data_IF_764724166446
#
_entry.id   IF_764724166446
#
_cell.length_a   1.000
_cell.length_b   1.000
_cell.length_c   1.000
_cell.angle_alpha   90.00
_cell.angle_beta   90.00
_cell.angle_gamma   90.00
#
_symmetry.space_group_name_H-M   'P 1'
#
loop_
_entity.id
_entity.type
_entity.pdbx_description
1 polymer ?
#
# COMPACT_ATOMS: atom_id res chain seq x y z
N UNK A 1 -7.46 22.56 -18.90
CA UNK A 1 -8.32 22.56 -19.92
C UNK A 1 -8.35 21.23 -20.82
N UNK A 2 -7.09 21.06 -21.55
CA UNK A 2 -6.80 20.39 -21.95
C UNK A 2 -6.21 19.12 -21.57
N UNK A 3 -5.79 18.63 -21.01
CA UNK A 3 -5.83 17.10 -20.26
C UNK A 3 -6.81 16.15 -19.84
N UNK A 4 -8.28 17.06 -19.43
CA UNK A 4 -9.01 16.79 -19.40
C UNK A 4 -9.99 16.35 -20.51
N UNK A 5 -9.77 16.45 -21.75
CA UNK A 5 -9.88 16.40 -22.98
C UNK A 5 -9.46 15.27 -23.79
N UNK A 6 -8.03 14.99 -23.36
CA UNK A 6 -7.30 13.66 -23.34
C UNK A 6 -7.82 12.53 -23.06
N UNK A 7 -8.20 12.93 -21.37
CA UNK A 7 -8.49 11.49 -20.41
C UNK A 7 -9.99 11.13 -20.78
N UNK A 8 -10.86 11.45 -21.64
CA UNK A 8 -12.36 10.82 -21.97
C UNK A 8 -12.03 9.89 -22.95
N UNK A 9 -10.91 9.95 -24.01
CA UNK A 9 -10.72 8.72 -24.83
C UNK A 9 -10.00 7.64 -24.21
N UNK A 10 -9.00 7.71 -23.37
CA UNK A 10 -8.13 6.74 -22.52
C UNK A 10 -8.92 5.84 -21.49
N UNK A 11 -9.97 7.17 -21.23
CA UNK A 11 -10.89 5.73 -19.97
C UNK A 11 -11.95 4.98 -20.55
N UNK A 12 -11.81 4.54 -21.89
CA UNK A 12 -12.69 3.76 -22.82
C UNK A 12 -11.87 3.13 -23.69
N UNK A 13 -10.49 3.42 -24.26
CA UNK A 13 -9.59 2.62 -25.11
C UNK A 13 -8.42 1.43 -23.85
N UNK A 14 -8.66 1.94 -22.79
CA UNK A 14 -7.50 0.99 -21.98
C UNK A 14 -8.53 -0.51 -21.14
N UNK A 15 -10.21 -0.03 -20.89
CA UNK A 15 -10.58 -1.25 -20.66
C UNK A 15 -10.92 -2.00 -21.83
N UNK A 16 -11.22 -1.33 -22.98
CA UNK A 16 -11.48 -2.43 -24.29
C UNK A 16 -10.54 -2.98 -24.89
N UNK A 17 -8.70 -1.91 -24.81
CA UNK A 17 -7.85 -2.96 -24.54
C UNK A 17 -7.24 -4.64 -24.30
N UNK A 18 -7.92 -4.19 -22.83
CA UNK A 18 -7.44 -5.44 -21.91
C UNK A 18 -8.78 -6.02 -22.17
N UNK A 19 -9.95 -5.70 -22.67
CA UNK A 19 -10.84 -7.05 -23.02
C UNK A 19 -10.39 -7.41 -23.88
N UNK A 20 -9.78 -6.57 -25.22
CA UNK A 20 -9.27 -7.10 -26.71
C UNK A 20 -7.86 -8.51 -26.06
N UNK A 21 -7.43 -8.12 -25.34
CA UNK A 21 -6.13 -8.92 -24.88
C UNK A 21 -6.44 -10.37 -24.04
N UNK A 22 -8.03 -10.00 -23.40
CA UNK A 22 -8.29 -11.58 -22.75
C UNK A 22 -9.14 -12.40 -23.68
N UNK A 23 -9.70 -11.72 -24.89
CA UNK A 23 -9.98 -12.31 -25.90
C UNK A 23 -8.98 -12.87 -26.93
N UNK A 24 -7.98 -11.97 -27.40
CA UNK A 24 -6.89 -12.50 -28.17
C UNK A 24 -5.42 -13.76 -27.56
N UNK A 25 -5.62 -14.00 -26.06
CA UNK A 25 -4.73 -14.63 -25.18
C UNK A 25 -5.55 -15.17 -24.22
N UNK A 26 -6.55 -16.12 -24.23
CA UNK A 26 -7.15 -16.43 -23.44
C UNK A 26 -6.26 -16.98 -22.01
N UNK A 27 -5.42 -18.24 -23.03
CA UNK A 27 -4.50 -19.07 -22.00
C UNK A 27 -3.71 -18.40 -21.14
N UNK A 28 -3.14 -17.60 -21.75
CA UNK A 28 -1.93 -16.64 -21.02
C UNK A 28 -2.78 -15.77 -19.77
N UNK A 29 -3.76 -15.51 -19.69
CA UNK A 29 -4.68 -14.59 -18.84
C UNK A 29 -5.12 -15.28 -17.80
N UNK A 30 -6.16 -17.25 -18.49
CA UNK A 30 -6.16 -17.75 -17.55
C UNK A 30 -4.84 -18.23 -16.36
N UNK A 31 -4.07 -18.27 -16.92
CA UNK A 31 -2.14 -18.67 -16.11
C UNK A 31 -2.16 -17.63 -15.42
N UNK A 32 -2.34 -16.45 -15.66
CA UNK A 32 -1.66 -15.38 -15.08
C UNK A 32 -2.62 -15.39 -14.02
N UNK A 33 -3.93 -15.37 -13.98
CA UNK A 33 -4.73 -15.31 -13.34
C UNK A 33 -4.58 -16.26 -12.04
N UNK A 34 -4.25 -17.62 -12.49
CA UNK A 34 -4.04 -18.91 -11.40
C UNK A 34 -2.89 -18.86 -10.76
N UNK A 35 -1.75 -17.95 -11.50
CA UNK A 35 -0.58 -17.85 -10.98
C UNK A 35 -0.69 -16.34 -9.71
N UNK A 36 -1.58 -15.63 -10.16
CA UNK A 36 -2.17 -14.68 -8.74
C UNK A 36 -2.66 -15.11 -7.75
N UNK A 37 -3.44 -16.01 -7.96
CA UNK A 37 -4.25 -16.94 -6.76
C UNK A 37 -3.37 -17.32 -6.04
N UNK A 38 -2.37 -18.45 -6.61
CA UNK A 38 -1.08 -18.99 -6.36
C UNK A 38 -0.35 -17.95 -5.30
N UNK A 39 -0.56 -16.67 -5.50
CA UNK A 39 0.87 -15.80 -4.79
C UNK A 39 0.08 -15.48 -3.59
N UNK A 40 -1.17 -15.34 -4.06
CA UNK A 40 -2.16 -14.61 -2.96
C UNK A 40 -2.57 -15.94 -1.83
N UNK A 41 -2.64 -17.31 -2.45
CA UNK A 41 -2.77 -18.04 -0.93
C UNK A 41 -1.48 -18.67 -0.63
N UNK A 42 -0.21 -18.54 -1.24
CA UNK A 42 0.90 -19.06 -0.46
C UNK A 42 1.59 -17.84 0.76
N UNK A 43 1.61 -16.85 -0.43
CA UNK A 43 2.48 -15.62 0.37
C UNK A 43 1.65 -14.30 0.83
N UNK A 44 0.74 -14.14 0.43
CA UNK A 44 -0.01 -12.85 1.01
C UNK A 44 -1.21 -13.24 1.95
N UNK A 45 -1.92 -14.06 1.76
CA UNK A 45 -2.76 -14.44 2.74
C UNK A 45 -2.31 -14.97 3.98
N UNK A 46 -0.59 -15.72 4.17
CA UNK A 46 -0.24 -16.52 5.60
C UNK A 46 0.31 -14.77 6.13
N UNK A 47 0.73 -14.11 4.96
CA UNK A 47 1.67 -12.83 6.26
C UNK A 47 0.83 -12.06 6.09
N UNK A 48 -0.63 -11.36 5.55
CA UNK A 48 -1.41 -10.60 5.64
C UNK A 48 -2.53 -10.50 6.50
N UNK A 49 -3.13 -11.57 6.36
CA UNK A 49 -4.64 -12.21 7.23
C UNK A 49 -4.23 -11.90 8.88
N UNK A 50 -3.52 -13.10 9.14
CA UNK A 50 -3.47 -12.85 10.63
C UNK A 50 -2.82 -11.24 11.24
N UNK A 51 -2.27 -10.50 10.64
CA UNK A 51 -1.59 -9.24 10.99
C UNK A 51 -2.73 -8.23 10.73
N UNK A 52 -3.65 -8.20 9.92
CA UNK A 52 -5.12 -7.37 9.59
C UNK A 52 -6.01 -7.55 10.58
N UNK A 53 -6.39 -8.56 11.36
CA UNK A 53 -6.99 -9.27 12.53
C UNK A 53 -6.32 -8.43 14.03
N UNK A 54 -4.49 -8.95 14.22
CA UNK A 54 -4.45 -8.30 14.81
C UNK A 54 -4.58 -6.41 15.12
N UNK A 55 -4.02 -5.57 14.01
CA UNK A 55 -4.18 -4.54 13.51
C UNK A 55 -5.34 -4.14 13.88
N UNK A 56 -6.64 -4.75 13.16
CA UNK A 56 -7.64 -4.18 13.46
C UNK A 56 -8.58 -4.20 14.97
N UNK A 57 -8.29 -5.42 15.75
CA UNK A 57 -8.23 -5.56 16.82
C UNK A 57 -7.27 -4.26 17.88
N UNK A 58 -6.30 -4.11 17.81
CA UNK A 58 -6.11 -3.26 18.37
C UNK A 58 -6.88 -1.83 18.29
N UNK A 59 -7.28 -1.80 17.30
CA UNK A 59 -8.07 -0.43 16.91
C UNK A 59 -9.51 -0.29 17.69
N UNK A 60 -10.35 -1.40 17.48
CA UNK A 60 -11.16 -1.81 18.14
C UNK A 60 -11.49 -1.98 19.74
N UNK A 61 -10.42 -2.51 20.44
CA UNK A 61 -10.42 -2.14 21.51
C UNK A 61 -9.38 -1.00 22.06
N UNK A 62 -9.06 0.33 21.15
CA UNK A 62 -8.84 1.37 21.79
C UNK A 62 -7.23 1.54 22.06
N UNK A 63 -6.76 0.12 21.51
CA UNK A 63 -5.48 0.48 21.89
C UNK A 63 -4.50 1.38 20.78
N UNK A 64 -5.09 1.69 19.87
CA UNK A 64 -4.24 2.62 18.73
C UNK A 64 -4.41 4.64 19.49
N UNK A 65 -5.74 4.11 19.91
CA UNK A 65 -6.50 5.73 20.13
C UNK A 65 -5.17 5.65 21.49
N UNK A 66 -4.83 4.69 22.60
CA UNK A 66 -3.92 4.74 23.58
C UNK A 66 -2.21 5.18 23.11
N UNK A 67 -1.87 4.47 22.05
CA UNK A 67 -1.08 4.82 21.11
C UNK A 67 -0.95 6.06 20.68
N UNK A 68 -1.72 6.16 19.85
CA UNK A 68 -1.90 7.88 19.43
C UNK A 68 -1.85 8.67 20.26
N UNK A 69 -2.32 8.91 21.38
CA UNK A 69 -2.09 9.61 22.53
C UNK A 69 -0.57 9.81 22.93
N UNK A 70 -0.09 9.03 22.99
CA UNK A 70 1.60 9.28 23.68
C UNK A 70 1.99 10.04 22.42
N UNK A 71 2.08 9.64 20.89
CA UNK A 71 2.72 10.46 20.43
C UNK A 71 2.32 11.69 19.43
N UNK A 72 1.12 12.22 20.62
CA UNK A 72 0.22 13.27 20.14
C UNK A 72 1.36 14.82 19.71
N UNK A 73 2.36 14.49 20.92
CA UNK A 73 3.54 15.42 20.99
C UNK A 73 4.37 15.48 19.54
N UNK A 74 4.61 14.30 19.41
CA UNK A 74 5.53 14.30 18.16
C UNK A 74 4.91 14.74 17.04
N UNK A 75 3.44 14.57 16.78
CA UNK A 75 2.83 14.88 15.67
C UNK A 75 2.83 16.68 15.70
N UNK A 76 2.74 17.22 16.75
CA UNK A 76 2.32 18.20 16.88
C UNK A 76 4.05 19.13 16.16
N UNK A 77 4.89 18.74 16.80
CA UNK A 77 5.90 19.24 16.75
C UNK A 77 7.17 19.08 15.25
N UNK A 78 6.67 17.51 15.02
CA UNK A 78 7.47 17.50 13.38
C UNK A 78 7.03 17.11 12.41
N UNK A 79 5.59 17.19 12.78
CA UNK A 79 4.47 17.22 11.44
C UNK A 79 3.72 18.08 11.41
N UNK A 80 3.40 18.75 12.38
CA UNK A 80 2.42 20.13 12.42
C UNK A 80 0.91 19.69 11.81
N UNK A 81 0.69 17.98 12.34
CA UNK A 81 -0.62 17.67 12.71
C UNK A 81 -1.07 17.74 14.26
N UNK A 82 -2.82 17.09 14.37
CA UNK A 82 -3.35 17.06 15.36
C UNK A 82 -3.09 15.74 16.20
N UNK A 83 -3.05 15.76 17.22
CA UNK A 83 -2.68 14.97 18.15
C UNK A 83 -3.32 13.91 17.90
N UNK A 84 -4.87 13.89 17.15
CA UNK A 84 -5.63 12.59 16.86
C UNK A 84 -5.03 11.90 15.57
N UNK A 85 -4.02 12.68 14.96
CA UNK A 85 -3.49 12.16 13.64
C UNK A 85 -2.33 11.28 13.59
N UNK A 86 -2.29 10.94 15.30
CA UNK A 86 -0.94 10.21 15.56
C UNK A 86 -1.62 8.28 15.17
N UNK A 87 -3.03 8.21 15.48
CA UNK A 87 -3.81 7.25 15.08
C UNK A 87 -3.22 6.91 13.76
N UNK A 88 -3.40 7.84 12.62
CA UNK A 88 -2.98 7.38 11.22
C UNK A 88 -1.57 6.64 10.75
N UNK A 89 -1.13 7.70 11.77
CA UNK A 89 0.68 7.19 11.39
C UNK A 89 0.94 5.60 12.35
N UNK A 90 0.21 5.49 13.25
CA UNK A 90 0.29 4.22 14.50
C UNK A 90 -0.06 2.83 13.37
N UNK A 91 -1.74 3.35 12.81
CA UNK A 91 -2.57 2.03 12.00
C UNK A 91 -1.44 1.74 10.70
N UNK A 92 -1.13 2.83 10.12
CA UNK A 92 -0.74 2.91 8.36
C UNK A 92 0.87 2.07 9.17
N UNK A 93 1.65 2.72 9.54
CA UNK A 93 2.99 1.53 9.97
C UNK A 93 2.64 0.01 10.57
N UNK A 94 1.58 -0.21 11.29
CA UNK A 94 1.31 -1.41 11.97
C UNK A 94 0.20 -2.46 10.41
N UNK A 95 -1.27 -1.68 10.08
CA UNK A 95 -1.78 -2.00 9.78
C UNK A 95 -1.18 -2.23 7.47
N UNK A 96 -0.10 -1.02 7.39
CA UNK A 96 0.28 -1.21 5.70
C UNK A 96 -1.02 -0.67 5.13
N UNK A 97 -0.75 -0.59 3.48
CA UNK A 97 -1.65 -0.40 2.78
C UNK A 97 -2.91 -1.47 3.15
N UNK A 98 -4.42 -0.91 2.95
CA UNK A 98 -4.98 0.61 2.49
C UNK A 98 -5.53 0.65 4.17
N UNK A 99 -5.04 0.94 4.96
CA UNK A 99 -5.20 0.72 6.58
C UNK A 99 -5.06 1.90 6.66
N UNK A 100 -3.77 2.70 6.28
CA UNK A 100 -3.54 3.98 6.55
C UNK A 100 -3.69 5.19 6.34
N UNK A 101 -4.53 4.67 4.67
CA UNK A 101 -5.28 5.91 3.95
C UNK A 101 -6.86 5.69 4.38
N UNK A 102 -7.36 4.65 4.95
CA UNK A 102 -8.40 4.33 5.34
C UNK A 102 -8.83 5.15 6.99
N UNK A 103 -7.67 5.18 7.44
CA UNK A 103 -7.88 5.73 8.70
C UNK A 103 -7.76 7.16 8.27
N UNK A 104 -7.21 7.85 7.59
CA UNK A 104 -6.58 9.13 7.50
C UNK A 104 -8.02 9.46 6.98
N UNK A 105 -8.80 9.06 5.79
CA UNK A 105 -10.13 9.47 5.38
C UNK A 105 -11.00 9.40 6.69
N UNK A 106 -11.04 8.52 7.69
CA UNK A 106 -12.02 8.59 8.37
C UNK A 106 -11.91 9.85 9.60
N UNK A 107 -10.51 10.27 9.74
CA UNK A 107 -10.06 11.47 10.41
C UNK A 107 -10.58 12.85 9.87
N UNK A 108 -10.47 12.73 8.62
CA UNK A 108 -11.29 13.72 7.51
C UNK A 108 -12.45 13.68 8.10
N UNK A 109 -13.11 12.94 7.66
CA UNK A 109 -14.64 12.36 8.18
C UNK A 109 -15.18 13.21 8.91
N UNK A 110 -14.76 12.77 10.27
CA UNK A 110 -14.86 12.94 11.42
C UNK A 110 -14.42 14.52 12.06
N UNK A 111 -13.95 15.32 10.83
CA UNK A 111 -13.34 16.69 11.36
C UNK A 111 -12.37 16.66 12.33
N UNK A 112 -11.70 15.41 12.22
CA UNK A 112 -10.22 15.47 13.49
C UNK A 112 -8.97 15.91 12.55
N UNK A 113 -9.35 16.33 11.10
CA UNK A 113 -8.03 16.93 10.67
C UNK A 113 -8.71 17.74 9.06
N UNK A 114 -7.82 18.54 8.55
CA UNK A 114 -8.53 19.75 7.85
C UNK A 114 -8.11 18.82 6.59
N UNK A 115 -8.64 19.44 5.00
CA UNK A 115 -7.94 18.49 3.99
C UNK A 115 -6.65 18.58 3.68
N UNK A 116 -5.83 19.91 3.94
CA UNK A 116 -4.38 19.68 3.61
C UNK A 116 -3.56 18.62 4.77
N UNK A 117 -4.42 19.02 5.79
CA UNK A 117 -3.57 18.14 6.95
C UNK A 117 -3.92 16.09 6.30
N UNK A 118 -4.82 16.13 6.05
CA UNK A 118 -5.80 14.21 5.57
C UNK A 118 -4.59 14.34 4.22
N UNK A 119 -4.73 15.22 3.40
CA UNK A 119 -3.61 15.03 2.24
C UNK A 119 -1.87 14.80 2.63
N UNK A 120 -1.88 15.30 3.20
CA UNK A 120 0.10 15.49 4.07
C UNK A 120 -0.07 14.20 4.89
N UNK A 121 -0.82 13.88 5.52
CA UNK A 121 -1.11 12.39 6.06
C UNK A 121 -0.88 11.61 4.84
N UNK A 122 -1.71 11.40 4.38
CA UNK A 122 -1.58 10.39 3.04
C UNK A 122 -0.20 10.08 2.38
N UNK A 123 0.78 11.07 2.55
CA UNK A 123 2.27 10.99 1.46
C UNK A 123 2.86 10.04 2.50
N UNK A 124 2.61 9.92 3.89
CA UNK A 124 3.54 9.20 4.52
C UNK A 124 3.01 8.34 5.73
N UNK A 125 1.44 8.07 6.12
CA UNK A 125 1.00 7.24 7.13
C UNK A 125 0.76 6.06 6.12
N UNK A 126 0.91 5.61 4.88
CA UNK A 126 0.02 4.81 3.56
C UNK A 126 1.14 4.11 2.76
N UNK A 127 1.70 3.13 3.70
CA UNK A 127 2.61 2.45 3.69
C UNK A 127 2.90 0.62 3.30
N UNK A 128 3.64 -0.34 3.09
CA UNK A 128 3.93 -1.78 3.12
C UNK A 128 3.84 -1.73 4.73
N UNK A 129 3.29 -3.10 5.11
CA UNK A 129 2.76 -2.89 6.57
C UNK A 129 4.42 -4.15 6.81
N UNK A 130 4.42 -4.38 8.04
CA UNK A 130 5.39 -5.08 8.72
C UNK A 130 5.27 -6.37 8.26
N UNK A 131 4.05 -7.06 8.33
CA UNK A 131 3.59 -8.15 7.91
C UNK A 131 4.00 -8.66 6.72
N UNK A 132 3.91 -7.27 5.29
CA UNK A 132 4.55 -7.86 4.15
C UNK A 132 6.35 -7.61 3.99
N UNK A 133 6.73 -6.80 4.72
CA UNK A 133 7.91 -6.65 4.30
C UNK A 133 9.07 -7.69 5.49
N UNK A 134 8.08 -8.13 6.83
CA UNK A 134 9.02 -9.26 7.38
C UNK A 134 8.64 -10.60 7.03
N UNK A 135 7.68 -11.09 6.83
CA UNK A 135 6.92 -12.63 6.34
C UNK A 135 7.13 -12.40 4.82
N UNK A 136 6.67 -11.82 3.82
CA UNK A 136 6.97 -11.74 2.82
C UNK A 136 7.98 -11.77 1.97
N UNK A 137 8.90 -10.08 1.97
CA UNK A 137 10.02 -9.92 1.96
C UNK A 137 11.30 -10.67 2.41
N UNK A 138 11.48 -10.09 3.94
CA UNK A 138 12.35 -10.74 4.38
C UNK A 138 12.30 -12.21 4.58
N UNK A 139 11.38 -13.03 5.00
CA UNK A 139 11.43 -14.13 5.12
C UNK A 139 10.93 -15.00 4.01
N UNK A 140 10.22 -14.46 3.19
CA UNK A 140 9.58 -16.00 2.17
C UNK A 140 10.68 -15.75 1.06
N UNK A 141 11.03 -14.27 0.69
CA UNK A 141 11.66 -14.13 -0.41
C UNK A 141 13.68 -13.52 -0.42
N UNK A 142 14.11 -13.04 0.94
CA UNK A 142 15.46 -12.93 1.08
C UNK A 142 15.83 -13.94 1.51
N UNK A 143 15.47 -14.97 2.47
CA UNK A 143 15.31 -16.12 3.36
C UNK A 143 16.16 -15.30 4.69
N UNK A 144 15.77 -14.20 5.13
CA UNK A 144 16.69 -13.38 6.16
C UNK A 144 15.87 -12.55 6.80
N UNK A 145 15.46 -12.48 8.28
CA UNK A 145 15.10 -12.07 9.06
C UNK A 145 15.59 -10.51 8.79
N UNK A 146 17.40 -10.53 9.13
CA UNK A 146 17.93 -9.26 9.48
C UNK A 146 17.40 -8.32 8.06
N UNK A 147 17.58 -8.90 6.91
CA UNK A 147 17.03 -7.83 5.93
C UNK A 147 15.50 -7.46 5.57
N UNK A 148 14.46 -8.11 6.55
CA UNK A 148 13.53 -7.62 6.32
C UNK A 148 13.55 -6.21 7.55
N UNK A 149 14.19 -6.38 8.88
CA UNK A 149 13.96 -5.58 9.81
C UNK A 149 14.75 -4.50 9.43
N UNK A 150 15.98 -4.77 8.04
CA UNK A 150 16.26 -3.40 7.36
C UNK A 150 15.54 -2.73 6.60
N UNK A 151 14.79 -3.65 5.85
CA UNK A 151 14.26 -2.55 4.82
C UNK A 151 12.42 -2.54 5.62
N UNK A 152 12.33 -2.24 6.83
CA UNK A 152 11.38 -1.92 7.44
C UNK A 152 11.51 -0.79 8.06
N UNK A 153 12.90 -0.49 8.62
CA UNK A 153 13.79 0.69 8.84
C UNK A 153 13.95 1.78 7.90
N UNK A 154 14.31 1.33 6.85
CA UNK A 154 14.68 1.80 5.81
C UNK A 154 13.09 2.44 5.32
N UNK A 155 12.05 1.83 5.41
CA UNK A 155 10.36 2.24 5.13
C UNK A 155 10.30 3.03 5.97
N UNK A 156 10.35 3.11 7.32
CA UNK A 156 10.03 3.86 8.29
C UNK A 156 10.48 5.37 8.29
N UNK A 157 11.79 5.32 8.11
CA UNK A 157 12.13 6.05 8.34
C UNK A 157 12.18 7.25 6.82
N UNK A 158 12.24 6.14 5.96
CA UNK A 158 12.12 7.26 4.69
C UNK A 158 10.68 7.79 4.22
N UNK A 159 9.38 7.05 4.88
CA UNK A 159 8.04 8.01 5.31
C UNK A 159 8.37 8.82 6.83
N UNK A 160 9.31 8.62 7.36
CA UNK A 160 8.41 9.89 8.82
C UNK A 160 9.31 11.00 8.01
N UNK A 161 11.12 10.52 7.00
CA UNK A 161 11.44 11.72 6.28
C UNK A 161 10.64 13.00 5.28
N UNK A 162 9.53 11.97 4.33
CA UNK A 162 8.61 12.49 3.89
C UNK A 162 8.17 13.57 4.62
N UNK A 163 7.22 12.95 5.78
CA UNK A 163 6.70 13.47 6.25
C UNK A 163 7.02 14.94 6.53
N UNK A 164 7.88 15.03 7.67
CA UNK A 164 8.95 16.10 8.05
C UNK A 164 8.98 16.93 6.74
N UNK A 165 9.93 16.53 5.94
CA UNK A 165 9.46 17.71 4.36
C UNK A 165 8.71 18.15 4.04
N UNK A 166 7.83 17.61 3.91
CA UNK A 166 6.42 18.08 3.07
C UNK A 166 5.49 18.49 4.31
N UNK A 167 5.75 18.62 5.42
CA UNK A 167 5.06 19.12 6.42
C UNK A 167 4.28 20.35 6.02
N UNK A 168 3.14 20.66 6.24
CA UNK A 168 2.09 22.14 6.30
C UNK A 168 2.98 22.96 6.96
N UNK A 169 2.18 24.47 6.67
CA UNK A 169 2.89 25.67 8.04
C UNK A 169 1.86 25.26 8.77
N UNK A 170 2.53 25.75 9.67
CA UNK A 170 1.45 25.51 11.97
C UNK A 170 0.34 26.09 11.43
N UNK A 171 -0.80 25.40 11.41
CA UNK A 171 -1.75 25.79 11.41
C UNK A 171 -2.53 26.10 13.01
N UNK A 172 -3.55 26.33 13.19
CA UNK A 172 -4.20 26.14 14.59
C UNK A 172 -4.62 25.05 14.95
N UNK A 173 -3.91 23.93 15.21
CA UNK A 173 -3.93 22.79 15.87
C UNK A 173 -4.66 23.10 17.02
N UNK A 174 -6.15 23.20 16.98
CA UNK A 174 -7.45 23.23 18.31
C UNK A 174 -6.99 21.86 18.38
N UNK A 175 -6.96 21.43 19.65
CA UNK A 175 -6.77 20.30 20.65
C UNK A 175 -8.17 19.36 20.48
N UNK A 176 -8.18 18.19 19.24
CA UNK A 176 -9.25 17.44 19.23
C UNK A 176 -9.33 16.46 20.08
N UNK A 177 -10.40 16.68 21.15
CA UNK A 177 -10.19 15.07 21.77
C UNK A 177 -10.37 14.22 20.98
N UNK A 178 -9.50 12.89 20.85
CA UNK A 178 -10.03 11.71 20.47
C UNK A 178 -11.16 11.17 20.67
N UNK A 179 -11.81 10.40 20.26
CA UNK A 179 -13.21 9.59 20.43
C UNK A 179 -12.83 9.03 21.39
N UNK A 180 -13.91 8.62 22.23
CA UNK A 180 -14.15 8.44 23.80
C UNK A 180 -14.79 6.81 22.80
N UNK A 181 -13.93 6.06 22.98
CA UNK A 181 -14.36 4.42 22.80
C UNK A 181 -15.10 3.83 23.31
N UNK A 182 -16.07 3.59 24.21
CA UNK A 182 -16.68 3.13 25.25
C UNK A 182 -16.66 1.59 24.78
N UNK A 183 -16.09 0.80 25.61
CA UNK A 183 -15.50 -0.44 26.09
C UNK A 183 -16.48 -1.44 25.25
N UNK A 184 -16.47 -1.85 23.91
CA UNK A 184 -16.80 -3.01 23.83
C UNK A 184 -16.42 -4.78 24.09
N UNK A 185 -17.68 -5.55 24.22
CA UNK A 185 -16.43 -6.46 24.33
C UNK A 185 -15.75 -7.19 23.10
N UNK A 186 -14.87 -7.79 23.92
CA UNK A 186 -13.93 -8.37 23.35
C UNK A 186 -14.56 -8.88 22.23
N UNK A 187 -15.30 -9.79 22.57
CA UNK A 187 -15.34 -10.99 21.65
C UNK A 187 -15.92 -10.30 20.42
N UNK A 188 -17.16 -9.28 20.54
CA UNK A 188 -17.47 -8.61 19.12
C UNK A 188 -16.32 -7.59 18.54
N UNK A 189 -15.85 -7.24 19.36
CA UNK A 189 -14.35 -6.59 18.70
C UNK A 189 -13.71 -7.58 17.53
N UNK A 190 -13.22 -9.12 18.30
CA UNK A 190 -12.50 -10.14 18.00
C UNK A 190 -13.21 -10.46 16.05
N UNK A 191 -14.71 -10.92 16.49
CA UNK A 191 -15.46 -11.09 14.95
C UNK A 191 -15.67 -10.02 14.12
N UNK A 192 -15.83 -8.55 14.51
CA UNK A 192 -15.47 -6.91 13.54
C UNK A 192 -14.18 -7.67 13.01
N UNK A 193 -12.91 -7.49 13.78
CA UNK A 193 -11.81 -7.78 13.39
C UNK A 193 -11.38 -8.67 12.41
N UNK A 194 -11.89 -9.76 12.76
CA UNK A 194 -11.78 -11.05 11.54
C UNK A 194 -12.45 -10.65 10.33
N UNK A 195 -13.60 -10.43 10.04
CA UNK A 195 -14.54 -9.82 9.21
C UNK A 195 -14.11 -8.80 7.99
N UNK A 196 -13.17 -7.43 9.11
CA UNK A 196 -12.69 -6.86 8.36
C UNK A 196 -11.33 -6.84 8.01
N UNK A 197 -10.57 -8.04 8.73
CA UNK A 197 -9.37 -8.25 7.38
C UNK A 197 -9.63 -9.25 6.52
N UNK A 198 -10.76 -10.45 6.69
CA UNK A 198 -10.90 -11.01 5.58
C UNK A 198 -11.40 -10.34 4.34
N UNK A 199 -12.05 -9.10 4.48
CA UNK A 199 -12.57 -7.96 3.44
C UNK A 199 -11.43 -7.39 2.52
N UNK A 200 -10.63 -7.11 4.03
CA UNK A 200 -9.17 -6.12 3.30
C UNK A 200 -8.33 -7.62 2.72
N UNK A 201 -8.24 -8.11 3.08
CA UNK A 201 -7.80 -9.57 2.62
C UNK A 201 -7.96 -10.17 1.10
N UNK A 202 -9.41 -10.24 1.01
CA UNK A 202 -9.89 -10.19 -0.53
C UNK A 202 -9.47 -9.11 -1.27
N UNK A 203 -10.06 -7.77 -0.81
CA UNK A 203 -9.46 -6.23 -1.55
C UNK A 203 -8.20 -6.93 -2.31
N UNK A 204 -7.40 -6.91 -1.28
CA UNK A 204 -5.91 -7.24 -1.62
C UNK A 204 -5.75 -8.50 -2.94
N UNK A 205 -6.09 -9.58 -2.76
CA UNK A 205 -5.95 -10.28 -3.40
C UNK A 205 -6.73 -9.91 -5.21
N UNK A 206 -7.85 -9.63 -5.02
CA UNK A 206 -8.50 -8.98 -6.14
C UNK A 206 -7.75 -8.80 -7.15
N UNK A 207 -6.57 -6.97 -6.36
CA UNK A 207 -5.75 -6.21 -7.15
C UNK A 207 -4.54 -7.24 -7.60
N UNK A 208 -3.66 -8.00 -6.78
CA UNK A 208 -3.12 -8.92 -7.22
C UNK A 208 -3.32 -9.82 -8.25
N UNK A 209 -4.75 -10.47 -8.40
CA UNK A 209 -4.75 -11.28 -9.80
C UNK A 209 -4.90 -10.72 -10.82
N UNK A 210 -5.66 -9.29 -10.71
CA UNK A 210 -6.15 -8.29 -11.65
C UNK A 210 -4.72 -8.16 -12.31
N UNK A 211 -3.83 -7.24 -11.34
CA UNK A 211 -2.39 -6.62 -12.20
C UNK A 211 -1.15 -7.82 -12.78
N UNK A 212 -1.65 -9.48 -12.05
CA UNK A 212 -1.09 -10.71 -12.77
C UNK A 212 -1.79 -10.57 -14.33
N UNK A 213 -2.75 -10.68 -14.51
CA UNK A 213 -3.39 -10.49 -15.85
C UNK A 213 -2.92 -9.51 -16.44
N UNK A 214 -2.70 -7.92 -15.97
CA UNK A 214 -2.46 -6.83 -16.61
C UNK A 214 -1.40 -7.12 -17.19
N UNK A 215 -0.14 -7.57 -16.30
CA UNK A 215 1.51 -7.74 -16.47
C UNK A 215 1.48 -8.92 -17.72
N UNK A 216 0.69 -9.61 -17.52
CA UNK A 216 1.11 -11.09 -18.64
C UNK A 216 0.51 -10.41 -20.21
N UNK A 217 -0.52 -9.76 -20.18
CA UNK A 217 -1.23 -9.02 -21.63
C UNK A 217 0.16 -8.20 -21.82
N UNK A 218 0.84 -7.17 -20.99
CA UNK A 218 1.39 -6.56 -21.26
C UNK A 218 3.03 -6.93 -21.98
N UNK A 219 3.32 -7.93 -21.47
CA UNK A 219 4.23 -8.80 -21.51
C UNK A 219 4.43 -9.64 -23.03
N UNK A 220 2.84 -9.78 -23.20
CA UNK A 220 2.47 -10.63 -24.58
C UNK A 220 2.44 -9.74 -25.91
N UNK A 221 2.03 -8.34 -25.40
CA UNK A 221 2.41 -6.89 -26.45
C UNK A 221 3.58 -6.64 -26.66
N UNK A 222 4.77 -7.47 -25.93
CA UNK A 222 6.09 -6.95 -26.31
C UNK A 222 6.64 -5.81 -25.51
N UNK A 223 5.49 -4.98 -24.78
CA UNK A 223 5.89 -4.05 -24.11
C UNK A 223 6.98 -3.94 -22.91
N UNK A 224 7.15 -5.17 -22.09
CA UNK A 224 7.90 -5.68 -21.20
C UNK A 224 9.21 -5.64 -22.21
N UNK A 225 9.61 -5.82 -23.40
CA UNK A 225 10.75 -6.15 -24.13
C UNK A 225 11.41 -4.47 -24.67
N UNK A 226 10.37 -3.69 -24.76
CA UNK A 226 10.67 -2.61 -25.16
C UNK A 226 11.14 -1.77 -23.78
N UNK A 227 10.67 -1.97 -22.88
CA UNK A 227 10.79 -1.23 -21.24
C UNK A 227 12.05 -1.76 -21.02
N UNK A 228 12.45 -2.90 -21.30
CA UNK A 228 13.83 -3.53 -20.52
C UNK A 228 15.09 -3.02 -21.36
N UNK A 229 15.02 -2.85 -23.02
CA UNK A 229 15.68 -2.28 -23.94
C UNK A 229 15.88 -0.57 -23.37
N UNK A 230 15.35 -0.04 -22.85
CA UNK A 230 15.28 1.48 -22.08
C UNK A 230 16.12 1.22 -20.94
N UNK A 231 14.95 0.73 -20.08
CA UNK A 231 16.18 0.35 -18.92
C UNK A 231 17.92 -0.25 -18.90
N UNK A 232 18.04 -1.00 -20.16
CA UNK A 232 19.37 -1.45 -20.38
C UNK A 232 20.30 -0.21 -20.81
N UNK A 233 19.43 0.64 -21.70
CA UNK A 233 19.89 1.79 -22.32
C UNK A 233 20.42 2.76 -21.20
N UNK A 234 19.76 2.88 -19.98
CA UNK A 234 19.94 3.59 -18.94
C UNK A 234 20.64 2.81 -17.79
N UNK A 235 21.76 1.78 -18.43
CA UNK A 235 22.71 0.75 -17.34
C UNK A 235 21.60 0.53 -16.19
N UNK A 236 20.57 0.15 -16.17
CA UNK A 236 19.98 -0.51 -15.03
C UNK A 236 20.22 -2.15 -15.65
N UNK A 237 21.06 -3.03 -14.13
CA UNK A 237 21.24 -4.02 -13.96
C UNK A 237 20.22 -5.01 -14.54
N UNK A 238 20.70 -5.76 -15.29
CA UNK A 238 19.68 -7.33 -15.88
C UNK A 238 18.94 -7.83 -15.03
N UNK A 239 19.34 -8.12 -13.46
CA UNK A 239 18.73 -9.12 -12.71
C UNK A 239 17.18 -7.91 -11.71
N UNK A 240 17.79 -6.64 -12.22
CA UNK A 240 16.15 -5.40 -11.93
C UNK A 240 15.30 -5.38 -12.64
N UNK A 241 15.74 -5.61 -13.88
CA UNK A 241 14.69 -5.13 -14.79
C UNK A 241 13.33 -5.29 -15.00
N UNK A 242 13.05 -6.73 -14.76
CA UNK A 242 12.39 -7.32 -14.62
C UNK A 242 11.15 -7.24 -13.70
N UNK A 243 11.86 -7.04 -12.15
CA UNK A 243 11.61 -7.08 -10.91
C UNK A 243 10.82 -5.44 -10.77
N UNK A 244 11.60 -4.61 -11.39
CA UNK A 244 11.30 -3.14 -11.44
C UNK A 244 10.18 -3.05 -12.23
N UNK A 245 9.87 -3.49 -13.63
CA UNK A 245 9.22 -3.19 -14.59
C UNK A 245 7.28 -4.17 -14.17
N UNK A 246 7.82 -5.33 -13.44
CA UNK A 246 6.29 -6.08 -12.35
C UNK A 246 6.14 -4.94 -11.45
N UNK A 247 7.11 -4.81 -10.74
CA UNK A 247 6.39 -4.13 -9.68
C UNK A 247 5.94 -3.18 -8.95
N UNK A 248 6.67 -1.95 -10.36
CA UNK A 248 6.15 -1.18 -10.19
C UNK A 248 4.28 -1.03 -10.53
N UNK A 249 4.31 -1.84 -11.66
CA UNK A 249 2.44 -2.25 -11.35
C UNK A 249 1.68 -2.95 -10.25
N UNK A 250 2.48 -3.91 -9.67
CA UNK A 250 2.45 -4.94 -8.85
C UNK A 250 3.17 -5.36 -7.85
N UNK A 251 3.37 -4.31 -6.83
CA UNK A 251 4.57 -4.81 -5.25
C UNK A 251 4.65 -6.02 -5.45
N UNK A 252 3.90 -7.34 -5.24
CA UNK A 252 4.01 -8.33 -4.77
C UNK A 252 4.84 -9.43 -5.75
N UNK A 253 4.19 -8.96 -6.89
CA UNK A 253 5.26 -9.69 -8.00
C UNK A 253 6.66 -9.51 -8.14
N UNK A 254 6.70 -8.07 -8.11
CA UNK A 254 8.07 -7.13 -8.04
C UNK A 254 9.00 -8.21 -6.90
N UNK A 255 8.72 -7.95 -5.91
CA UNK A 255 9.37 -8.16 -5.11
C UNK A 255 9.62 -9.73 -4.93
N UNK A 256 9.13 -10.93 -5.22
CA UNK A 256 9.16 -12.33 -5.83
C UNK A 256 10.06 -12.29 -6.92
N UNK A 257 9.90 -11.72 -7.55
CA UNK A 257 10.91 -11.84 -8.70
C UNK A 257 12.61 -11.40 -8.34
N UNK A 258 12.66 -10.57 -6.55
CA UNK A 258 14.17 -10.70 -6.79
C UNK A 258 14.31 -11.41 -5.74
N UNK A 259 13.71 -12.92 -5.97
CA UNK A 259 14.36 -14.12 -4.71
C UNK A 259 15.83 -14.58 -5.43
N UNK A 260 17.23 -14.73 -4.79
CA UNK A 260 17.68 -14.97 -4.98
C UNK A 260 18.96 -13.98 -5.62
N UNK A 261 18.67 -12.94 -5.90
CA UNK A 261 19.43 -11.43 -6.43
C UNK A 261 19.99 -10.94 -5.10
N UNK A 262 21.68 -11.14 -5.15
CA UNK A 262 22.54 -10.56 -4.45
C UNK A 262 22.64 -8.79 -4.14
N UNK A 263 22.05 -8.41 -4.87
CA UNK A 263 21.44 -7.02 -5.04
C UNK A 263 20.36 -6.40 -5.22
N UNK A 264 19.46 -7.60 -4.84
CA UNK A 264 18.29 -7.17 -4.78
C UNK A 264 17.19 -5.82 -3.43
N UNK A 265 18.75 -5.52 -2.36
CA UNK A 265 18.04 -4.76 -1.30
C UNK A 265 17.29 -3.24 -2.12
N UNK A 266 18.36 -2.95 -2.84
CA UNK A 266 18.06 -1.55 -3.57
C UNK A 266 16.74 -1.60 -4.08
N UNK A 267 16.19 -2.15 -5.34
CA UNK A 267 14.90 -2.46 -5.71
C UNK A 267 13.72 -2.69 -4.96
N UNK A 268 13.72 -3.68 -4.12
CA UNK A 268 13.27 -4.05 -3.12
C UNK A 268 12.80 -2.69 -2.20
N UNK A 269 13.51 -2.23 -1.48
CA UNK A 269 13.01 -1.28 -0.76
C UNK A 269 12.55 0.07 -1.95
N UNK A 270 13.13 0.23 -3.38
CA UNK A 270 11.94 1.23 -3.79
C UNK A 270 10.93 1.11 -4.00
N UNK A 271 10.47 -0.52 -4.62
CA UNK A 271 9.13 -0.79 -4.73
C UNK A 271 8.17 -0.62 -3.63
N UNK A 272 9.36 -1.32 -2.24
CA UNK A 272 8.39 -1.06 -1.16
C UNK A 272 7.78 0.52 -0.93
N UNK A 273 8.77 0.99 -1.24
CA UNK A 273 8.01 2.72 -0.65
C UNK A 273 7.29 2.77 -1.89
N UNK A 274 7.14 2.38 -3.15
CA UNK A 274 6.58 2.84 -4.11
C UNK A 274 5.53 2.80 -4.66
N UNK A 275 5.36 1.05 -3.52
CA UNK A 275 4.00 0.09 -3.14
C UNK A 275 3.23 -0.51 -4.39
N UNK A 276 3.60 -0.17 -5.86
CA UNK A 276 2.86 -0.20 -7.36
C UNK A 276 1.85 0.27 -7.34
N UNK A 277 1.51 0.15 -8.56
CA UNK A 277 0.13 0.92 -9.31
C UNK A 277 -1.33 0.19 -8.50
N UNK A 278 -1.26 -0.99 -8.53
CA UNK A 278 -1.88 -1.97 -7.53
C UNK A 278 -2.55 -1.46 -6.50
N UNK A 279 -1.86 -1.05 -5.18
CA UNK A 279 -1.66 -0.12 -4.16
C UNK A 279 -2.29 1.34 -4.45
N UNK A 280 -1.87 1.48 -5.46
CA UNK A 280 -2.27 2.86 -5.74
C UNK A 280 -3.69 3.19 -5.94
N UNK A 281 -4.17 1.99 -6.38
CA UNK A 281 -5.44 2.26 -6.69
C UNK A 281 -6.50 1.31 -5.82
N UNK A 282 -6.09 0.39 -4.74
CA UNK A 282 -6.99 0.16 -3.80
C UNK A 282 -6.85 1.62 -2.65
N UNK A 283 -5.75 3.08 -2.65
CA UNK A 283 -6.01 3.50 -2.23
C UNK A 283 -7.02 4.36 -2.37
N UNK A 284 -6.78 4.89 -3.40
CA UNK A 284 -7.81 5.29 -4.82
C UNK A 284 -9.47 5.42 -3.85
N UNK A 285 -9.45 3.88 -4.22
CA UNK A 285 -10.49 3.42 -3.48
C UNK A 285 -11.43 3.86 -2.02
N UNK A 286 -10.53 4.17 -1.56
CA UNK A 286 -11.02 4.76 -0.69
C UNK A 286 -10.98 6.61 0.05
N UNK A 287 -10.43 6.76 -1.19
CA UNK A 287 -10.71 8.23 -1.53
C UNK A 287 -11.76 8.88 -2.52
N UNK A 288 -12.19 7.53 -3.04
CA UNK A 288 -13.56 8.09 -3.76
C UNK A 288 -14.74 8.33 -3.57
N UNK A 289 -14.98 8.73 -2.25
CA UNK A 289 -15.85 8.94 -1.04
C UNK A 289 -15.68 10.44 -0.66
N UNK A 290 -14.47 11.11 -0.73
CA UNK A 290 -13.54 12.16 0.02
C UNK A 290 -13.17 13.26 -1.27
N UNK A 291 -13.18 14.55 -1.08
CA UNK A 291 -12.44 15.28 -2.01
C UNK A 291 -10.94 15.68 -1.48
N UNK A 292 -10.23 14.38 -1.62
CA UNK A 292 -8.73 14.33 -1.10
C UNK A 292 -8.32 14.29 -2.08
N UNK A 293 -6.82 14.48 -2.66
CA UNK A 293 -6.05 14.12 -3.54
C UNK A 293 -4.79 13.16 -2.91
N UNK A 294 -4.33 12.76 -3.45
CA UNK A 294 -3.08 11.82 -3.87
C UNK A 294 -2.11 12.28 -4.31
#
# INVERSE_FOLDING_TARGET
MLLRRFSRPLTWALPLALCAGLLLQPDAAAQAAKNGLLLCGNLIVPALFPFFILSSLLVSTGGAARFGRLLSGVMGIWFHQPGASASALVLGFLGGYPVGAKTVCTLYEEKLCDRTQAEHLLLFCNNAGPAFILGAAGSAVFHSAAIGFLLLAIQIFSALLVGVLFRPARGDTAPTQAPTNALRPFSRCLTESVQQAASATVNVCAFVIFFNVVLRLLDCCGLFGLCRRLLAFCHCPDAWQLPLLSGVLELSNGVVLLSGTVDGLIPAAFLLSWGGCSVHCQTLTCLTQHDLNL
#
